data_IF_544532523570
#
_entry.id   IF_544532523570
#
_cell.length_a   1.000
_cell.length_b   1.000
_cell.length_c   1.000
_cell.angle_alpha   90.00
_cell.angle_beta   90.00
_cell.angle_gamma   90.00
#
_symmetry.space_group_name_H-M   'P 1'
#
loop_
_entity.id
_entity.type
_entity.pdbx_description
1 polymer ?
#
# COMPACT_ATOMS: atom_id res chain seq x y z
N UNK A 1 17.28 0.88 -17.51
CA UNK A 1 17.21 0.10 -18.56
C UNK A 1 15.88 -0.04 -18.91
N UNK A 2 15.26 0.21 -20.13
CA UNK A 2 14.02 0.03 -20.74
C UNK A 2 13.26 -1.61 -20.41
N UNK A 3 12.45 -1.70 -19.70
CA UNK A 3 12.18 -3.39 -19.21
C UNK A 3 11.39 -3.91 -20.36
N UNK A 4 11.03 -2.95 -21.23
CA UNK A 4 10.63 -3.31 -23.03
C UNK A 4 11.30 -4.69 -23.93
N UNK A 5 12.71 -4.71 -23.59
CA UNK A 5 14.01 -5.17 -23.86
C UNK A 5 14.23 -6.48 -23.35
N UNK A 6 13.57 -7.10 -22.38
CA UNK A 6 13.93 -8.24 -21.65
C UNK A 6 12.98 -9.62 -22.43
N UNK A 7 14.15 -10.50 -23.61
CA UNK A 7 13.54 -11.54 -23.92
C UNK A 7 14.66 -12.67 -23.67
N UNK A 8 14.15 -13.89 -23.22
CA UNK A 8 15.25 -14.93 -23.43
C UNK A 8 16.59 -14.62 -22.23
N UNK A 9 17.22 -16.12 -21.87
CA UNK A 9 17.85 -16.66 -21.11
C UNK A 9 18.53 -15.67 -19.51
N UNK A 10 18.51 -14.33 -20.43
CA UNK A 10 18.89 -13.51 -19.04
C UNK A 10 17.57 -12.90 -17.73
N UNK A 11 16.27 -13.35 -18.49
CA UNK A 11 15.28 -13.48 -17.39
C UNK A 11 15.59 -13.74 -15.67
N UNK A 12 16.18 -15.10 -15.58
CA UNK A 12 16.58 -15.28 -14.54
C UNK A 12 17.65 -14.58 -13.44
N UNK A 13 18.51 -14.27 -14.05
CA UNK A 13 19.57 -13.30 -13.26
C UNK A 13 18.23 -11.97 -13.24
N UNK A 14 17.92 -11.55 -14.17
CA UNK A 14 17.31 -10.39 -14.26
C UNK A 14 16.12 -10.21 -13.24
N UNK A 15 15.31 -11.14 -12.98
CA UNK A 15 14.60 -11.18 -12.28
C UNK A 15 15.18 -11.62 -10.93
N UNK A 16 16.01 -12.15 -11.04
CA UNK A 16 16.64 -11.94 -9.05
C UNK A 16 17.46 -10.79 -8.82
N UNK A 17 17.74 -9.87 -9.82
CA UNK A 17 17.75 -8.63 -9.24
C UNK A 17 17.20 -7.51 -8.74
N UNK A 18 15.81 -7.59 -9.37
CA UNK A 18 14.14 -7.29 -9.68
C UNK A 18 14.03 -7.70 -8.15
N UNK A 19 13.85 -8.56 -8.07
CA UNK A 19 13.18 -9.38 -6.93
C UNK A 19 14.29 -8.63 -5.39
N UNK A 20 15.64 -9.19 -5.62
CA UNK A 20 16.63 -8.08 -3.95
C UNK A 20 16.10 -6.53 -4.02
N UNK A 21 16.30 -6.01 -5.55
CA UNK A 21 15.44 -4.81 -5.16
C UNK A 21 14.46 -4.32 -5.02
N UNK A 22 13.59 -4.74 -5.26
CA UNK A 22 12.17 -4.88 -4.63
C UNK A 22 12.34 -5.00 -3.22
N UNK A 23 12.86 -6.15 -2.38
CA UNK A 23 12.97 -6.69 -1.48
C UNK A 23 13.53 -5.52 -0.24
N UNK A 24 15.40 -4.66 -1.08
CA UNK A 24 15.44 -3.27 -0.28
C UNK A 24 13.99 -2.34 -0.02
N UNK A 25 13.51 -2.26 -1.31
CA UNK A 25 12.71 -1.47 -1.34
C UNK A 25 11.80 -1.91 -0.21
N UNK A 26 11.23 -2.52 -0.08
CA UNK A 26 9.58 -2.85 0.80
C UNK A 26 10.51 -2.85 2.02
N UNK A 27 11.72 -3.02 2.68
CA UNK A 27 12.57 -2.46 3.67
C UNK A 27 12.66 -1.08 4.01
N UNK A 28 13.40 -0.64 2.57
CA UNK A 28 13.73 0.81 3.59
C UNK A 28 12.93 2.04 2.45
N UNK A 29 12.29 1.24 1.82
CA UNK A 29 11.25 2.76 1.40
C UNK A 29 11.97 3.04 0.10
N UNK A 30 11.19 4.22 -0.44
CA UNK A 30 11.85 4.91 -1.82
C UNK A 30 11.91 6.44 -1.91
N UNK A 31 12.68 6.62 -0.70
CA UNK A 31 12.85 8.36 -0.70
C UNK A 31 14.51 8.26 -1.37
N UNK A 32 15.12 8.77 -2.05
CA UNK A 32 15.96 8.85 -3.26
C UNK A 32 17.88 9.29 -2.26
N UNK A 33 17.47 9.47 -0.46
CA UNK A 33 18.81 9.44 -0.24
C UNK A 33 18.92 8.25 0.43
N UNK A 34 17.68 7.96 1.22
CA UNK A 34 17.70 6.63 1.64
C UNK A 34 18.00 5.05 0.20
N UNK A 35 17.52 5.32 -0.54
CA UNK A 35 17.94 4.24 -1.50
C UNK A 35 19.83 4.49 -1.99
N UNK A 36 20.26 5.74 -1.75
CA UNK A 36 21.44 6.25 -2.23
C UNK A 36 22.38 5.63 -0.76
N UNK A 37 21.95 5.38 0.37
CA UNK A 37 22.71 4.79 1.35
C UNK A 37 23.62 3.22 1.08
N UNK A 38 24.55 2.91 1.41
CA UNK A 38 25.28 1.38 1.04
C UNK A 38 24.76 0.41 2.11
N UNK A 39 24.66 1.40 3.75
CA UNK A 39 24.54 0.69 4.72
C UNK A 39 23.21 0.34 5.27
N UNK A 40 22.14 -0.52 6.02
CA UNK A 40 21.55 -0.56 6.53
C UNK A 40 21.31 0.47 7.82
N UNK A 41 22.49 0.76 8.24
CA UNK A 41 22.55 1.68 9.48
C UNK A 41 22.47 3.13 9.12
N UNK A 42 22.82 3.52 7.92
CA UNK A 42 22.68 4.81 7.21
C UNK A 42 21.56 4.76 6.30
N UNK A 43 20.80 3.96 6.29
CA UNK A 43 19.56 4.22 5.47
C UNK A 43 18.44 4.20 6.83
N UNK A 44 18.74 3.63 8.01
CA UNK A 44 18.27 4.09 9.14
C UNK A 44 18.57 5.13 9.98
N UNK A 45 19.45 5.70 9.62
CA UNK A 45 19.69 7.16 9.82
C UNK A 45 18.88 8.30 9.58
N UNK A 46 19.33 7.82 8.12
CA UNK A 46 18.88 9.10 7.39
C UNK A 46 17.18 9.05 7.46
N UNK A 47 16.69 8.00 7.15
CA UNK A 47 14.95 8.32 7.66
C UNK A 47 14.87 8.50 8.89
N UNK A 48 15.51 7.99 9.97
CA UNK A 48 14.72 8.98 11.43
C UNK A 48 15.18 10.36 11.05
N UNK A 49 16.51 10.84 10.50
CA UNK A 49 16.91 12.52 10.09
C UNK A 49 15.64 13.19 9.70
N UNK A 50 14.71 12.39 8.41
CA UNK A 50 13.87 12.75 7.35
C UNK A 50 12.77 13.09 8.66
N UNK A 51 12.58 11.97 9.72
CA UNK A 51 11.31 12.06 10.15
C UNK A 51 11.62 13.00 11.18
N UNK A 52 12.57 13.23 11.71
CA UNK A 52 13.31 14.21 12.92
C UNK A 52 12.23 14.97 12.21
N UNK A 53 13.07 15.63 11.20
CA UNK A 53 12.67 16.95 10.26
C UNK A 53 11.20 17.53 10.19
N UNK A 54 10.28 16.17 9.66
CA UNK A 54 9.25 16.43 9.39
C UNK A 54 8.05 16.64 10.94
N UNK A 55 8.66 15.89 12.01
CA UNK A 55 7.85 15.98 13.31
C UNK A 55 8.38 17.29 13.74
N UNK A 56 9.64 17.97 13.58
CA UNK A 56 9.74 19.54 13.75
C UNK A 56 9.21 20.49 13.42
N UNK A 57 9.31 20.25 11.91
CA UNK A 57 8.92 21.28 11.24
C UNK A 57 7.50 21.43 10.23
N UNK A 58 7.46 20.45 10.30
CA UNK A 58 5.98 20.28 9.74
C UNK A 58 4.90 20.13 10.70
N UNK A 59 5.18 19.12 11.59
CA UNK A 59 3.66 19.17 12.72
C UNK A 59 3.64 19.94 13.75
N UNK A 60 5.52 20.35 14.42
CA UNK A 60 5.47 21.68 15.62
C UNK A 60 5.43 23.34 15.39
N UNK A 61 6.14 22.90 14.41
CA UNK A 61 6.55 24.87 13.82
C UNK A 61 5.50 25.36 12.94
N UNK A 62 5.22 24.32 11.79
CA UNK A 62 4.22 24.64 11.00
C UNK A 62 2.67 24.47 11.15
N UNK A 63 2.07 23.22 11.37
CA UNK A 63 1.13 23.19 12.04
C UNK A 63 0.31 23.27 13.66
N UNK A 64 1.03 24.04 14.52
CA UNK A 64 1.35 23.88 15.77
C UNK A 64 0.38 22.73 16.54
N UNK A 65 0.62 21.66 16.71
CA UNK A 65 0.25 20.42 16.88
C UNK A 65 1.21 20.53 18.60
N UNK A 66 0.07 20.56 19.69
CA UNK A 66 0.40 20.48 20.98
C UNK A 66 0.34 19.38 21.58
N UNK A 67 -0.56 18.55 20.87
CA UNK A 67 -0.19 16.52 21.60
C UNK A 67 0.73 15.90 20.28
N UNK A 68 1.61 16.55 20.45
CA UNK A 68 2.62 15.55 20.11
C UNK A 68 2.72 14.09 20.19
N UNK A 69 3.19 13.95 21.38
CA UNK A 69 3.35 12.73 21.75
C UNK A 69 1.66 11.34 21.84
N UNK A 70 0.78 12.31 21.67
CA UNK A 70 -0.50 11.13 21.36
C UNK A 70 -0.54 11.29 19.63
N UNK A 71 0.26 11.96 18.73
CA UNK A 71 0.11 12.34 17.39
C UNK A 71 0.98 11.27 16.97
N UNK A 72 2.58 10.98 17.29
CA UNK A 72 3.14 9.99 17.50
C UNK A 72 3.07 8.25 17.82
N UNK A 73 1.95 8.30 18.83
CA UNK A 73 1.38 6.80 18.81
C UNK A 73 0.34 6.84 17.86
N UNK A 74 -0.57 7.49 17.46
CA UNK A 74 -1.39 7.54 16.35
C UNK A 74 -0.65 6.89 14.89
N UNK A 75 0.74 7.82 14.98
CA UNK A 75 1.11 7.06 13.60
C UNK A 75 1.83 5.44 13.81
N UNK A 76 2.24 5.46 15.08
CA UNK A 76 2.74 4.41 15.36
C UNK A 76 1.36 3.05 15.20
N UNK A 77 0.72 3.27 15.71
CA UNK A 77 -0.61 2.38 15.48
C UNK A 77 -1.11 2.72 14.49
N UNK A 78 -1.32 3.78 13.26
CA UNK A 78 -1.32 3.53 12.14
C UNK A 78 -0.59 2.71 11.35
N UNK A 79 0.60 2.56 11.56
CA UNK A 79 1.89 1.91 10.98
C UNK A 79 1.68 0.48 11.08
N UNK A 80 1.27 -0.10 12.73
CA UNK A 80 1.15 -1.40 12.81
C UNK A 80 -0.20 -2.05 11.99
N UNK A 81 -1.01 -0.97 12.23
CA UNK A 81 -2.29 -1.32 11.12
C UNK A 81 -2.33 -1.49 10.05
N UNK A 82 -1.22 -0.82 9.22
CA UNK A 82 -1.09 -0.87 7.48
C UNK A 82 -2.08 -1.45 7.09
N UNK A 83 -2.43 -1.27 5.99
CA UNK A 83 -3.41 -1.61 4.78
C UNK A 83 -4.61 -2.75 5.64
N UNK A 84 -4.81 -1.82 6.90
CA UNK A 84 -6.14 -2.69 7.88
C UNK A 84 -7.37 -1.60 7.44
N UNK A 85 -8.19 -2.33 8.26
CA UNK A 85 -9.75 -1.32 8.48
C UNK A 85 -9.22 -0.78 10.06
N UNK A 86 -9.10 -0.03 9.83
CA UNK A 86 -9.33 1.40 11.14
C UNK A 86 -10.31 1.26 11.84
N UNK A 87 -10.85 1.09 13.42
CA UNK A 87 -11.97 1.70 13.94
C UNK A 87 -11.41 2.79 15.00
N UNK A 88 -12.20 4.02 14.87
CA UNK A 88 -11.45 4.92 15.22
C UNK A 88 -11.50 4.79 17.11
N UNK A 89 -12.28 4.03 17.41
CA UNK A 89 -12.64 3.62 18.96
C UNK A 89 -11.47 3.04 19.40
N UNK A 90 -10.54 2.10 18.82
CA UNK A 90 -9.28 1.44 19.28
C UNK A 90 -8.08 2.54 19.51
N UNK A 91 -8.35 3.73 18.48
CA UNK A 91 -6.87 4.66 17.76
C UNK A 91 -7.47 5.87 19.65
N UNK A 92 -9.01 6.23 20.19
CA UNK A 92 -8.71 7.20 20.87
C UNK A 92 -8.23 6.40 22.12
N UNK A 93 -8.77 5.04 22.68
CA UNK A 93 -8.39 4.52 23.30
C UNK A 93 -6.64 4.53 24.23
N UNK A 94 -6.09 4.14 22.70
CA UNK A 94 -4.70 4.46 22.91
C UNK A 94 -3.67 5.65 23.06
N UNK A 95 -4.51 6.59 22.24
CA UNK A 95 -3.62 7.95 22.02
C UNK A 95 -4.34 8.97 23.13
N UNK A 96 -5.62 8.87 23.61
CA UNK A 96 -6.07 9.55 24.25
C UNK A 96 -6.73 11.04 23.60
N UNK A 97 -7.14 10.63 22.45
CA UNK A 97 -7.35 12.05 21.65
C UNK A 97 -8.84 11.56 21.24
N UNK A 98 -9.51 12.51 21.87
CA UNK A 98 -11.34 12.26 20.85
C UNK A 98 -11.18 12.41 19.34
N UNK A 99 -12.44 12.11 19.01
CA UNK A 99 -12.91 11.75 17.73
C UNK A 99 -12.40 12.59 16.59
N UNK A 100 -12.83 14.07 16.89
CA UNK A 100 -12.56 14.78 15.90
C UNK A 100 -10.94 15.38 15.97
N UNK A 101 -9.98 15.05 17.43
CA UNK A 101 -8.78 15.19 16.99
C UNK A 101 -8.05 14.06 16.48
N UNK A 102 -8.52 12.96 16.60
CA UNK A 102 -7.92 12.00 15.73
C UNK A 102 -8.36 12.03 13.86
N UNK A 103 -9.64 12.56 13.74
CA UNK A 103 -9.81 12.47 12.52
C UNK A 103 -9.17 13.78 11.95
N UNK A 104 -8.93 15.03 12.63
CA UNK A 104 -7.80 15.56 12.23
C UNK A 104 -6.42 15.48 11.93
N UNK A 105 -5.37 14.82 12.75
CA UNK A 105 -4.42 14.37 13.00
C UNK A 105 -4.50 13.49 11.38
N UNK A 106 -5.59 12.71 11.31
CA UNK A 106 -5.61 11.73 10.12
C UNK A 106 -4.98 12.48 8.63
N UNK A 107 -6.38 13.51 8.55
CA UNK A 107 -6.35 14.17 7.59
C UNK A 107 -5.40 14.87 7.38
N UNK A 108 -4.30 15.59 8.72
CA UNK A 108 -3.08 16.25 8.27
C UNK A 108 -1.67 15.59 7.74
N UNK A 109 -1.94 13.79 8.09
CA UNK A 109 -0.89 13.10 8.00
C UNK A 109 -1.22 12.58 5.98
N UNK A 110 -2.42 13.20 5.87
CA UNK A 110 -2.80 12.48 4.23
C UNK A 110 -2.10 13.75 3.19
N UNK A 111 -2.61 14.99 3.90
CA UNK A 111 -2.45 15.96 3.39
C UNK A 111 -1.01 16.41 2.97
N UNK A 112 -0.01 15.66 3.90
CA UNK A 112 1.21 16.01 4.25
C UNK A 112 2.05 14.76 3.65
N UNK A 113 1.44 13.97 2.97
CA UNK A 113 1.49 12.58 2.06
C UNK A 113 2.52 11.79 2.88
N UNK A 114 2.04 11.52 3.96
CA UNK A 114 2.46 10.34 4.85
C UNK A 114 1.75 9.04 4.92
N UNK A 115 0.24 9.32 4.60
CA UNK A 115 -0.56 8.40 4.63
C UNK A 115 -1.51 8.59 3.38
N UNK A 116 -1.96 6.84 2.86
CA UNK A 116 -3.36 7.28 1.90
C UNK A 116 -4.37 6.48 2.70
N UNK A 117 -5.68 7.15 2.99
CA UNK A 117 -7.22 6.47 2.76
C UNK A 117 -7.67 5.93 2.18
N UNK A 118 -7.93 4.78 2.13
CA UNK A 118 -8.05 3.88 1.19
C UNK A 118 -10.08 3.37 1.40
N UNK A 119 -10.65 4.12 0.96
CA UNK A 119 -12.14 3.88 1.18
C UNK A 119 -12.59 2.95 0.44
N UNK A 120 -13.80 2.28 0.79
CA UNK A 120 -14.56 0.75 0.01
C UNK A 120 -15.65 1.24 -0.91
N UNK A 121 -15.13 0.63 -2.25
CA UNK A 121 -16.00 0.74 -3.33
C UNK A 121 -17.58 0.38 -3.37
N UNK A 122 -18.56 1.63 -3.26
CA UNK A 122 -19.78 1.15 -3.14
C UNK A 122 -20.28 1.83 -4.53
N UNK A 123 -21.62 1.32 -4.99
CA UNK A 123 -22.15 1.70 -6.06
C UNK A 123 -23.04 2.95 -5.28
N UNK A 124 -23.39 2.50 -4.03
CA UNK A 124 -24.52 3.93 -3.27
C UNK A 124 -23.11 4.85 -2.40
N UNK A 125 -23.09 5.86 -2.86
CA UNK A 125 -21.82 6.94 -2.22
C UNK A 125 -22.32 7.08 -0.89
N UNK A 126 -23.58 7.60 -0.54
CA UNK A 126 -23.64 7.60 1.36
C UNK A 126 -23.68 6.36 1.96
N UNK A 127 -23.39 4.88 1.37
CA UNK A 127 -23.02 3.67 2.32
C UNK A 127 -20.88 4.30 2.22
N UNK A 128 -20.58 4.63 1.10
CA UNK A 128 -19.22 4.51 1.10
C UNK A 128 -18.62 5.80 2.34
N UNK A 129 -19.76 6.64 2.13
CA UNK A 129 -18.99 7.47 3.39
C UNK A 129 -18.71 7.00 4.85
N UNK A 130 -19.73 6.38 5.19
CA UNK A 130 -19.75 5.92 6.14
C UNK A 130 -19.24 4.67 6.86
N UNK A 131 -18.61 3.69 5.63
CA UNK A 131 -17.62 2.18 5.84
C UNK A 131 -16.38 2.74 6.47
N UNK A 132 -15.69 1.36 7.57
CA UNK A 132 -14.35 2.12 7.58
C UNK A 132 -13.50 1.89 6.86
N UNK A 133 -12.59 2.94 6.46
CA UNK A 133 -11.18 2.61 5.34
C UNK A 133 -10.87 1.94 5.45
N UNK A 134 -9.31 1.61 4.87
CA UNK A 134 -8.38 0.84 5.61
C UNK A 134 -7.28 2.07 5.24
N UNK A 135 -6.01 1.80 5.97
CA UNK A 135 -4.97 3.38 5.96
C UNK A 135 -3.68 2.53 5.53
N UNK A 136 -2.81 3.27 4.44
CA UNK A 136 -1.74 2.95 4.13
C UNK A 136 -0.76 3.74 4.02
N UNK A 137 0.37 4.05 4.73
CA UNK A 137 1.49 4.68 4.24
C UNK A 137 1.69 4.84 2.75
N UNK A 138 2.05 6.12 2.30
CA UNK A 138 2.51 6.07 0.76
C UNK A 138 3.97 5.65 0.59
N UNK A 139 5.19 5.52 1.87
CA UNK A 139 6.30 4.97 1.50
C UNK A 139 6.68 3.72 2.70
N UNK A 140 7.37 2.43 2.35
CA UNK A 140 6.81 1.46 3.44
C UNK A 140 8.36 1.66 4.34
N UNK A 141 9.02 2.11 3.86
CA UNK A 141 10.38 2.78 4.67
C UNK A 141 9.88 3.88 6.24
N UNK A 142 9.10 4.78 5.91
CA UNK A 142 8.57 5.58 6.64
C UNK A 142 7.91 4.54 7.67
N UNK A 143 7.11 3.96 7.30
CA UNK A 143 5.76 2.81 8.04
C UNK A 143 7.26 2.16 9.31
N UNK A 144 8.07 1.05 8.07
CA UNK A 144 9.03 0.53 9.37
C UNK A 144 9.97 1.04 10.00
N UNK A 145 10.37 2.26 9.63
CA UNK A 145 10.57 3.48 11.32
C UNK A 145 10.18 3.34 11.81
N UNK A 146 8.96 3.20 11.96
CA UNK A 146 7.95 3.80 13.32
C UNK A 146 7.39 2.74 13.57
N UNK A 147 7.78 1.39 13.65
CA UNK A 147 7.60 0.21 14.20
C UNK A 147 8.22 -0.49 14.50
N UNK A 148 9.94 0.65 14.00
CA UNK A 148 11.58 0.06 14.18
C UNK A 148 11.63 -1.80 13.97
N UNK A 149 11.04 -1.92 12.67
CA UNK A 149 11.51 -3.33 12.17
C UNK A 149 11.83 -3.11 10.67
N UNK A 150 13.55 -3.15 10.49
CA UNK A 150 14.04 -3.60 9.06
C UNK A 150 14.89 -4.84 8.82
N UNK A 151 14.07 -5.64 9.27
CA UNK A 151 14.22 -7.20 9.67
C UNK A 151 14.27 -7.56 8.49
N UNK A 152 14.85 -8.80 7.58
CA UNK A 152 13.84 -9.22 6.12
C UNK A 152 13.16 -9.82 5.92
N UNK A 153 12.72 -10.08 5.12
CA UNK A 153 11.19 -10.14 4.51
C UNK A 153 10.95 -11.74 5.32
N UNK A 154 11.88 -12.69 5.29
CA UNK A 154 12.01 -13.65 5.97
C UNK A 154 11.43 -13.98 7.25
N UNK A 155 11.96 -13.30 7.71
CA UNK A 155 11.59 -13.06 9.53
C UNK A 155 10.17 -12.23 9.65
N UNK A 156 9.20 -11.70 8.51
CA UNK A 156 8.27 -11.11 9.00
C UNK A 156 6.98 -11.25 8.51
N UNK A 157 6.00 -11.58 9.12
CA UNK A 157 4.92 -11.75 8.84
C UNK A 157 3.57 -10.57 7.61
N UNK A 158 4.23 -9.28 8.07
CA UNK A 158 3.46 -8.54 7.63
C UNK A 158 4.10 -8.28 5.93
N UNK A 159 4.75 -8.86 5.49
CA UNK A 159 5.46 -8.71 4.45
C UNK A 159 4.07 -9.11 3.12
N UNK A 160 2.91 -9.21 3.13
CA UNK A 160 1.66 -9.13 2.72
C UNK A 160 1.10 -7.42 2.21
N UNK A 161 1.25 -7.10 3.64
CA UNK A 161 0.83 -5.52 3.72
C UNK A 161 2.09 -4.89 3.06
N UNK A 162 3.29 -4.92 3.19
CA UNK A 162 4.31 -4.40 2.54
C UNK A 162 4.08 -4.25 1.56
N UNK A 163 4.16 -5.52 0.69
CA UNK A 163 3.55 -5.62 -0.91
C UNK A 163 2.46 -5.03 -1.60
N UNK A 164 1.66 -5.03 -0.77
CA UNK A 164 0.22 -4.19 -0.72
C UNK A 164 0.81 -2.39 -0.86
N UNK A 165 1.59 -2.51 -0.22
CA UNK A 165 1.38 -0.83 0.13
C UNK A 165 2.63 0.24 -1.48
N UNK A 166 3.09 -0.98 -1.47
CA UNK A 166 3.94 -0.66 -2.77
C UNK A 166 3.57 -0.64 -3.62
N UNK A 167 2.48 -1.61 -4.03
CA UNK A 167 1.23 -1.63 -5.54
C UNK A 167 0.75 -0.43 -5.57
N UNK A 168 0.26 -0.40 -4.14
CA UNK A 168 -0.81 1.05 -3.88
C UNK A 168 0.22 2.23 -4.34
N UNK A 169 1.17 2.34 -4.16
CA UNK A 169 2.47 3.64 -4.12
C UNK A 169 2.64 4.20 -5.74
N UNK A 170 3.36 2.50 -5.75
CA UNK A 170 2.97 2.79 -7.37
C UNK A 170 1.95 3.21 -8.34
N UNK A 171 0.74 2.35 -8.11
CA UNK A 171 -0.23 2.77 -8.82
C UNK A 171 -0.96 4.20 -8.87
N UNK A 172 -0.58 5.42 -7.02
CA UNK A 172 -0.94 6.48 -7.10
C UNK A 172 0.59 7.16 -7.96
N UNK A 173 1.59 6.98 -7.77
CA UNK A 173 2.49 7.10 -8.83
C UNK A 173 2.55 7.53 -10.17
N UNK A 174 1.68 6.86 -11.31
CA UNK A 174 1.00 6.62 -12.14
C UNK A 174 -0.11 7.62 -12.38
N UNK A 175 -0.76 8.16 -11.50
CA UNK A 175 -1.33 9.42 -11.54
C UNK A 175 -2.70 8.85 -11.04
N UNK A 176 -3.18 7.69 -10.34
CA UNK A 176 -4.23 6.82 -9.47
C UNK A 176 -5.08 7.91 -8.88
N UNK A 177 -5.62 9.05 -8.73
CA UNK A 177 -5.66 9.67 -7.25
C UNK A 177 -6.81 8.98 -6.53
N UNK A 178 -8.16 8.04 -7.51
CA UNK A 178 -8.89 7.69 -6.25
C UNK A 178 -9.02 6.06 -6.33
N UNK A 179 -8.08 5.66 -5.75
CA UNK A 179 -7.87 3.86 -5.40
C UNK A 179 -9.11 3.63 -4.66
N UNK A 180 -9.38 2.58 -4.66
CA UNK A 180 -10.66 1.95 -3.83
C UNK A 180 -10.27 0.73 -3.31
N UNK A 181 -11.20 -0.21 -1.79
CA UNK A 181 -10.87 -1.59 -2.30
C UNK A 181 -12.54 -2.18 -1.99
N UNK A 182 -12.73 -3.02 -2.50
CA UNK A 182 -13.94 -3.66 -2.45
C UNK A 182 -14.21 -4.97 -1.31
N UNK A 183 -15.39 -5.00 -0.71
CA UNK A 183 -15.57 -6.17 0.45
C UNK A 183 -17.22 -6.24 0.02
N UNK A 184 -17.07 -8.01 -0.37
CA UNK A 184 -18.72 -8.03 -0.43
C UNK A 184 -19.49 -8.26 1.10
N UNK A 185 -21.28 -8.61 1.20
CA UNK A 185 -21.00 -9.46 2.44
C UNK A 185 -20.87 -10.47 2.34
N UNK A 186 -20.26 -11.76 2.39
CA UNK A 186 -19.67 -12.84 2.65
C UNK A 186 -18.36 -12.76 3.10
N UNK A 187 -17.90 -11.51 3.15
CA UNK A 187 -16.07 -11.38 3.30
C UNK A 187 -15.18 -11.29 2.18
N UNK A 188 -15.72 -11.75 1.01
CA UNK A 188 -14.48 -11.33 -0.11
C UNK A 188 -14.06 -10.28 -0.02
N UNK A 189 -12.85 -9.86 -0.14
CA UNK A 189 -12.12 -8.71 -0.50
C UNK A 189 -11.48 -8.41 -1.96
N UNK A 190 -11.30 -7.39 -2.45
CA UNK A 190 -10.51 -7.12 -3.35
C UNK A 190 -9.48 -6.01 -2.95
N UNK A 191 -8.30 -5.91 -2.93
CA UNK A 191 -7.30 -4.88 -2.47
C UNK A 191 -7.35 -3.55 -2.77
N UNK A 192 -7.73 -3.46 -4.22
CA UNK A 192 -7.69 -2.35 -5.30
C UNK A 192 -8.50 -2.51 -6.28
N UNK A 193 -9.42 -1.31 -6.63
CA UNK A 193 -10.31 -0.78 -7.57
C UNK A 193 -10.02 -0.18 -7.82
N UNK A 194 -9.36 -0.04 -9.57
CA UNK A 194 -9.70 1.06 -10.16
C UNK A 194 -10.43 1.48 -11.13
N UNK A 195 -10.64 2.68 -11.26
CA UNK A 195 -11.55 3.42 -11.87
C UNK A 195 -11.44 4.03 -13.09
N UNK A 196 -11.76 3.75 -14.66
CA UNK A 196 -11.10 4.53 -15.71
C UNK A 196 -12.33 4.52 -16.53
N UNK A 197 -13.08 5.88 -17.33
CA UNK A 197 -13.94 6.12 -18.39
C UNK A 197 -15.46 5.25 -17.47
N UNK A 198 -15.75 5.04 -16.57
CA UNK A 198 -16.74 3.95 -15.38
C UNK A 198 -16.60 2.94 -15.84
N UNK A 199 -15.02 2.31 -16.14
CA UNK A 199 -14.81 0.54 -16.44
C UNK A 199 -14.00 0.72 -14.60
N UNK A 200 -14.83 0.00 -13.89
CA UNK A 200 -13.55 -0.75 -12.81
C UNK A 200 -12.77 -2.22 -13.10
N UNK A 201 -12.06 -1.92 -12.83
CA UNK A 201 -10.57 -3.00 -12.77
C UNK A 201 -10.47 -3.36 -11.59
N UNK A 202 -10.69 -4.65 -11.33
CA UNK A 202 -10.14 -4.92 -9.40
C UNK A 202 -9.00 -5.57 -9.86
N UNK A 203 -7.82 -5.39 -8.92
CA UNK A 203 -6.49 -5.62 -8.52
C UNK A 203 -6.34 -6.37 -7.39
N UNK A 204 -6.22 -7.83 -7.14
CA UNK A 204 -5.81 -8.83 -6.19
C UNK A 204 -4.25 -8.24 -5.98
N UNK A 205 -3.58 -8.08 -4.83
CA UNK A 205 -2.67 -8.32 -4.58
C UNK A 205 -1.64 -9.70 -3.79
N UNK A 206 -1.01 -10.37 -4.46
CA UNK A 206 -0.43 -11.37 -3.80
C UNK A 206 1.03 -11.46 -3.53
N UNK A 207 1.81 -11.33 -2.46
CA UNK A 207 3.14 -11.68 -2.32
C UNK A 207 3.35 -12.53 -2.48
N UNK A 208 3.90 -13.62 -3.00
CA UNK A 208 4.24 -14.98 -3.50
C UNK A 208 4.63 -15.48 -4.96
N UNK A 209 4.95 -16.35 -5.27
CA UNK A 209 5.54 -16.46 -6.45
C UNK A 209 4.44 -17.86 -7.03
N UNK A 210 3.71 -18.58 -6.52
CA UNK A 210 2.86 -19.62 -7.01
C UNK A 210 1.67 -19.15 -6.35
N UNK A 211 0.49 -19.10 -7.38
CA UNK A 211 -1.07 -18.96 -6.85
C UNK A 211 -1.96 -20.17 -7.38
N UNK A 212 -2.39 -20.04 -6.45
CA UNK A 212 -3.65 -21.15 -6.26
C UNK A 212 -4.74 -21.11 -6.50
N UNK A 213 -5.99 -21.80 -6.83
CA UNK A 213 -7.35 -21.66 -6.92
C UNK A 213 -8.43 -20.60 -5.80
N UNK A 214 -7.58 -20.75 -4.59
CA UNK A 214 -8.54 -19.43 -3.88
C UNK A 214 -8.10 -18.82 -3.68
N UNK A 215 -7.11 -18.18 -4.19
CA UNK A 215 -5.91 -16.60 -4.62
C UNK A 215 -7.05 -15.75 -5.68
N UNK A 216 -8.28 -16.51 -6.28
CA UNK A 216 -8.73 -16.16 -7.17
C UNK A 216 -10.49 -15.82 -6.59
N UNK A 217 -10.72 -16.40 -5.60
CA UNK A 217 -11.93 -16.42 -4.93
C UNK A 217 -12.79 -14.83 -5.22
N UNK A 218 -11.63 -13.73 -4.31
CA UNK A 218 -12.04 -12.24 -4.82
C UNK A 218 -12.57 -11.99 -6.05
N UNK A 219 -11.09 -12.44 -6.89
CA UNK A 219 -11.86 -11.64 -7.88
C UNK A 219 -13.51 -12.56 -8.88
N UNK A 220 -13.55 -13.58 -8.52
CA UNK A 220 -14.25 -14.32 -9.02
C UNK A 220 -15.93 -13.55 -8.41
N UNK A 221 -15.84 -13.51 -7.02
CA UNK A 221 -16.72 -12.73 -6.19
C UNK A 221 -17.24 -11.62 -7.10
N UNK A 222 -16.31 -11.08 -7.14
CA UNK A 222 -16.44 -9.31 -7.82
C UNK A 222 -16.70 -9.62 -9.28
N UNK A 223 -16.20 -10.21 -9.97
CA UNK A 223 -16.70 -10.51 -11.21
C UNK A 223 -17.72 -11.17 -11.35
N UNK A 224 -18.32 -11.75 -10.22
CA UNK A 224 -19.86 -12.47 -10.43
C UNK A 224 -21.04 -11.33 -10.07
N UNK A 225 -20.51 -10.17 -9.38
CA UNK A 225 -21.30 -8.56 -8.78
C UNK A 225 -21.23 -7.77 -9.69
N UNK A 226 -19.81 -7.18 -11.16
CA UNK A 226 -19.68 -6.69 -11.15
C UNK A 226 -19.46 -6.94 -13.13
N UNK A 227 -20.66 -7.58 -13.16
CA UNK A 227 -20.54 -8.49 -15.00
C UNK A 227 -19.83 -7.98 -16.34
N UNK A 228 -20.15 -6.11 -16.08
CA UNK A 228 -19.71 -4.99 -16.30
C UNK A 228 -18.04 -5.51 -17.00
N UNK A 229 -17.64 -5.24 -16.33
CA UNK A 229 -16.23 -5.73 -15.55
C UNK A 229 -15.41 -6.59 -16.85
N UNK A 230 -14.37 -5.85 -17.87
CA UNK A 230 -14.08 -6.66 -18.98
C UNK A 230 -12.30 -6.81 -18.85
N UNK A 231 -11.71 -6.22 -17.72
CA UNK A 231 -9.97 -6.39 -17.46
C UNK A 231 -10.23 -6.62 -15.89
N UNK A 232 -9.36 -8.05 -15.32
CA UNK A 232 -9.18 -7.85 -14.20
C UNK A 232 -7.77 -8.19 -13.86
N UNK A 233 -6.91 -8.20 -12.56
CA UNK A 233 -5.61 -8.36 -12.37
C UNK A 233 -5.51 -9.00 -11.15
N UNK A 234 -4.18 -9.70 -11.09
CA UNK A 234 -3.49 -10.40 -9.85
C UNK A 234 -2.12 -10.15 -10.04
N UNK A 235 -1.59 -9.29 -8.84
CA UNK A 235 0.04 -8.84 -8.86
C UNK A 235 0.26 -9.94 -8.24
N UNK A 236 1.66 -10.38 -8.39
CA UNK A 236 2.15 -11.37 -7.83
C UNK A 236 3.65 -11.41 -7.93
N UNK A 237 4.41 -12.12 -7.47
CA UNK A 237 6.23 -13.00 -7.82
C UNK A 237 5.93 -13.76 -8.34
N UNK A 238 5.23 -14.56 -9.74
CA UNK A 238 5.28 -15.67 -10.32
C UNK A 238 5.07 -15.36 -11.78
N UNK A 239 4.62 -16.20 -12.40
CA UNK A 239 4.42 -16.27 -13.84
C UNK A 239 3.73 -15.79 -13.85
N UNK A 240 3.71 -14.96 -15.30
CA UNK A 240 2.75 -13.82 -16.24
C UNK A 240 2.47 -14.71 -16.95
N UNK A 241 0.96 -15.72 -16.81
CA UNK A 241 -0.19 -15.71 -17.50
C UNK A 241 -1.80 -15.38 -17.16
N UNK A 242 -2.37 -15.28 -18.62
CA UNK A 242 -4.18 -14.75 -17.95
C UNK A 242 -4.57 -16.49 -17.60
N UNK A 243 -4.95 -16.60 -16.75
CA UNK A 243 -6.33 -17.73 -15.87
C UNK A 243 -7.33 -17.20 -15.92
N UNK A 244 -8.61 -17.76 -16.55
CA UNK A 244 -10.10 -17.21 -15.88
C UNK A 244 -10.07 -15.94 -16.57
N UNK A 245 -9.33 -15.61 -17.45
CA UNK A 245 -9.99 -13.81 -18.02
C UNK A 245 -9.11 -12.66 -16.89
N UNK A 246 -8.61 -13.52 -16.02
CA UNK A 246 -7.65 -12.93 -15.18
C UNK A 246 -6.07 -12.33 -15.32
N UNK A 247 -5.81 -11.45 -15.37
CA UNK A 247 -4.36 -11.21 -15.91
C UNK A 247 -2.94 -11.01 -14.87
N UNK A 248 -2.57 -12.11 -14.51
CA UNK A 248 -1.12 -12.00 -13.92
C UNK A 248 -0.20 -10.85 -14.10
N UNK A 249 0.27 -10.31 -13.07
CA UNK A 249 1.18 -8.81 -13.36
C UNK A 249 1.99 -9.23 -12.61
N UNK A 250 3.55 -8.95 -13.01
CA UNK A 250 4.59 -8.64 -12.03
C UNK A 250 4.62 -7.32 -11.66
N UNK A 251 4.86 -6.79 -10.16
CA UNK A 251 4.66 -5.47 -9.63
C UNK A 251 5.48 -4.42 -10.16
N UNK A 252 6.18 -4.80 -11.36
CA UNK A 252 6.75 -3.88 -12.08
C UNK A 252 6.46 -3.59 -13.38
N UNK A 253 5.14 -4.27 -13.83
CA UNK A 253 4.40 -4.00 -15.11
C UNK A 253 2.91 -3.28 -15.23
N UNK A 254 3.07 -2.51 -13.72
CA UNK A 254 1.52 -1.67 -13.65
C UNK A 254 1.04 -0.95 -14.74
N UNK A 255 1.83 -0.51 -15.44
CA UNK A 255 1.65 0.42 -16.50
C UNK A 255 0.46 -0.09 -17.63
N UNK A 256 0.18 -1.21 -17.88
CA UNK A 256 0.00 -2.53 -18.34
C UNK A 256 -1.48 -2.12 -18.31
N UNK A 257 -1.84 -1.91 -17.28
CA UNK A 257 -3.07 -2.10 -16.56
C UNK A 257 -4.44 -0.89 -17.10
N UNK A 258 -3.44 -0.21 -17.71
CA UNK A 258 -4.30 0.89 -18.66
C UNK A 258 -4.39 0.90 -20.10
N UNK A 259 -3.12 0.06 -20.51
CA UNK A 259 -3.15 -0.39 -21.60
C UNK A 259 -4.21 -1.34 -22.60
#
# INVERSE_FOLDING_TARGET
KNIKKLKGDNLSSSVKEYYNLLKEFLIFGGYPEVALKATKDEKISVLSSIFDLYVKKDLVEYLNIEKILSMKKLIEFLAVNNGQKIKYEKISQLTQLNFEEIRKFIEILKETYIIEILRPYYTNKNKELVKIPKIYFIDIGVRNFFINNFNDLSLREDSGFMFETFVLSELKKQGNQNLRFWQDKNGYEIDIILEKDSMLMPVEIKFKQSIKLDDFKGLNAFLKEYKKTKKSYLINLGSQKTERKINLLLPYNLDVIYS
#
